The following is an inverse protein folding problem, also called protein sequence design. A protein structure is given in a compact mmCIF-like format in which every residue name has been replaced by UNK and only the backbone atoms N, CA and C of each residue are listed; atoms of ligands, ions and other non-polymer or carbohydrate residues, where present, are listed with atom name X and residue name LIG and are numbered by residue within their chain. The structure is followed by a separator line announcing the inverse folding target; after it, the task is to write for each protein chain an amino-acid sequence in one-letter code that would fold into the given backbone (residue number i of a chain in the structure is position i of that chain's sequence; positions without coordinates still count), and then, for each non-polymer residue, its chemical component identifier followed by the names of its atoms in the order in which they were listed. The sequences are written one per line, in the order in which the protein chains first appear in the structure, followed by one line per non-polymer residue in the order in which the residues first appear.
data_IF_059003554596
#
_entry.id   IF_059003554596
#
_cell.length_a   1.000
_cell.length_b   1.000
_cell.length_c   1.000
_cell.angle_alpha   90.00
_cell.angle_beta   90.00
_cell.angle_gamma   90.00
#
_symmetry.space_group_name_H-M   'P 1'
#
loop_
_entity.id
_entity.type
_entity.pdbx_description
1 polymer ?
#
# COMPACT_ATOMS: atom_id res chain seq x y z
N UNK A 1 -34.44 24.50 -35.41
CA UNK A 1 -33.41 24.25 -34.61
C UNK A 1 -33.70 24.72 -33.18
N UNK A 2 -33.81 23.96 -32.24
CA UNK A 2 -33.69 24.49 -30.96
C UNK A 2 -31.67 24.87 -30.41
N UNK A 3 -32.34 25.98 -30.02
CA UNK A 3 -31.24 27.48 -29.70
C UNK A 3 -30.81 26.35 -28.55
N UNK A 4 -29.83 25.79 -28.15
CA UNK A 4 -29.80 25.45 -27.23
C UNK A 4 -29.28 26.23 -25.93
N UNK A 5 -29.71 26.34 -24.46
CA UNK A 5 -29.28 27.00 -23.99
C UNK A 5 -27.28 26.60 -23.21
N UNK A 6 -26.15 27.51 -23.72
CA UNK A 6 -25.17 26.82 -22.95
C UNK A 6 -25.01 27.93 -22.11
N UNK A 7 -25.44 28.21 -21.23
CA UNK A 7 -25.52 29.30 -19.77
C UNK A 7 -24.91 27.91 -18.82
N UNK A 8 -26.42 26.99 -18.28
CA UNK A 8 -25.35 25.35 -17.99
C UNK A 8 -24.58 24.93 -18.30
N UNK A 9 -23.95 25.06 -19.34
CA UNK A 9 -22.62 24.18 -19.61
C UNK A 9 -21.53 24.91 -18.95
N UNK A 10 -21.68 26.45 -19.49
CA UNK A 10 -20.46 27.53 -18.83
C UNK A 10 -20.47 27.77 -17.34
N UNK A 11 -21.29 27.39 -17.01
CA UNK A 11 -21.66 27.57 -15.29
C UNK A 11 -20.87 26.52 -14.84
N UNK A 12 -21.50 25.29 -15.50
CA UNK A 12 -21.19 24.02 -15.00
C UNK A 12 -19.13 23.78 -15.43
N UNK A 13 -18.66 24.63 -16.15
CA UNK A 13 -17.26 24.09 -16.61
C UNK A 13 -16.50 25.51 -15.77
N UNK A 14 -17.48 26.23 -15.95
CA UNK A 14 -16.68 27.28 -14.89
C UNK A 14 -16.49 26.90 -13.25
N UNK A 15 -17.77 26.58 -12.71
CA UNK A 15 -17.26 24.99 -11.65
C UNK A 15 -16.24 24.36 -11.65
N UNK A 16 -16.22 23.34 -12.87
CA UNK A 16 -15.18 22.39 -12.61
C UNK A 16 -13.71 23.25 -12.54
N UNK A 17 -13.64 24.21 -13.11
CA UNK A 17 -12.06 24.77 -13.39
C UNK A 17 -12.08 25.54 -12.12
N UNK A 18 -12.86 26.18 -11.21
CA UNK A 18 -12.50 26.84 -9.88
C UNK A 18 -12.43 25.23 -8.53
N UNK A 19 -12.75 24.40 -8.58
CA UNK A 19 -13.16 23.57 -7.79
C UNK A 19 -11.09 22.74 -8.39
N UNK A 20 -10.99 22.39 -9.88
CA UNK A 20 -9.60 22.22 -10.09
C UNK A 20 -8.71 22.99 -9.60
N UNK A 21 -8.61 24.29 -9.52
CA UNK A 21 -7.53 25.50 -9.36
C UNK A 21 -7.85 25.44 -7.65
N UNK A 22 -8.80 25.15 -6.94
CA UNK A 22 -9.07 25.17 -5.23
C UNK A 22 -7.83 24.04 -5.16
N UNK A 23 -8.27 22.40 -5.54
CA UNK A 23 -7.60 21.34 -5.24
C UNK A 23 -5.81 21.44 -5.57
N UNK A 24 -5.82 22.10 -7.19
CA UNK A 24 -4.50 22.12 -6.96
C UNK A 24 -3.60 23.04 -6.15
N UNK A 25 -4.14 24.15 -5.69
CA UNK A 25 -3.34 25.27 -4.55
C UNK A 25 -3.49 24.72 -3.20
N UNK A 26 -4.83 24.00 -3.03
CA UNK A 26 -4.19 22.91 -1.83
C UNK A 26 -3.30 21.94 -1.96
N UNK A 27 -3.44 21.36 -3.17
CA UNK A 27 -1.90 20.43 -3.11
C UNK A 27 -0.68 20.65 -3.30
N UNK A 28 -0.53 21.88 -3.94
CA UNK A 28 0.44 22.86 -3.42
C UNK A 28 0.64 23.61 -2.03
N UNK A 29 -0.17 23.63 -1.36
CA UNK A 29 0.26 24.13 -0.06
C UNK A 29 0.82 22.85 0.96
N UNK A 30 0.02 21.96 0.84
CA UNK A 30 0.26 20.63 1.43
C UNK A 30 1.55 20.02 1.35
N UNK A 31 2.17 19.71 -0.18
CA UNK A 31 3.33 19.54 -0.72
C UNK A 31 4.52 20.65 -0.01
N UNK A 32 3.99 21.49 0.23
CA UNK A 32 4.95 22.98 0.61
C UNK A 32 4.98 23.00 2.33
N UNK A 33 4.41 22.41 2.92
CA UNK A 33 4.13 22.24 4.38
C UNK A 33 4.71 20.93 4.69
N UNK A 34 4.94 19.46 3.99
CA UNK A 34 5.54 18.60 4.49
C UNK A 34 6.65 18.27 3.94
N UNK A 35 6.94 19.07 2.99
CA UNK A 35 8.36 18.47 1.84
C UNK A 35 8.06 17.69 1.13
N UNK A 36 8.73 16.79 0.21
CA UNK A 36 8.98 15.56 -0.14
C UNK A 36 9.89 14.63 0.77
N UNK A 37 9.25 13.61 1.01
CA UNK A 37 9.82 13.15 1.98
C UNK A 37 9.84 11.41 1.41
N UNK A 38 10.93 10.67 0.92
CA UNK A 38 10.71 8.95 0.71
C UNK A 38 10.37 8.16 1.84
N UNK A 39 10.02 8.81 2.92
CA UNK A 39 9.83 8.07 4.22
C UNK A 39 8.54 8.31 4.78
N UNK A 40 7.22 8.83 3.90
CA UNK A 40 6.18 9.66 4.27
C UNK A 40 5.34 8.27 4.17
N UNK A 41 4.61 7.82 5.39
CA UNK A 41 3.87 6.64 5.31
C UNK A 41 2.56 6.91 4.69
N UNK A 42 2.22 6.56 3.69
CA UNK A 42 1.01 5.93 3.28
C UNK A 42 -0.66 6.18 3.99
N UNK A 43 -1.41 7.52 3.53
CA UNK A 43 -3.16 7.67 4.29
C UNK A 43 -3.64 6.62 4.09
N UNK A 44 -4.50 6.83 4.55
CA UNK A 44 -5.67 5.37 4.39
C UNK A 44 -6.44 5.41 3.11
N UNK A 45 -6.24 6.71 2.13
CA UNK A 45 -6.72 6.47 0.72
C UNK A 45 -6.19 5.82 -0.18
N UNK A 46 -4.70 6.37 0.15
CA UNK A 46 -3.48 5.69 -0.96
C UNK A 46 -3.54 4.09 -0.38
N UNK A 47 -3.73 3.85 0.86
CA UNK A 47 -3.28 2.26 0.89
C UNK A 47 -4.35 1.60 0.71
N UNK A 48 -5.89 1.92 0.46
CA UNK A 48 -6.93 1.56 0.54
C UNK A 48 -6.71 0.94 -1.55
N UNK A 49 -6.54 2.55 -2.39
CA UNK A 49 -6.40 2.23 -3.72
C UNK A 49 -5.09 1.37 -3.70
N UNK A 50 -4.07 1.26 -2.94
CA UNK A 50 -2.96 0.45 -3.66
C UNK A 50 -3.27 -0.86 -3.07
N UNK A 51 -4.03 -1.51 -2.52
CA UNK A 51 -4.05 -2.65 -2.05
C UNK A 51 -4.89 -3.53 -2.72
N UNK A 52 -6.02 -2.31 -3.18
CA UNK A 52 -6.92 -3.04 -4.31
C UNK A 52 -6.43 -3.02 -5.25
N UNK A 53 -5.78 -2.42 -5.81
CA UNK A 53 -5.07 -2.30 -7.07
C UNK A 53 -3.97 -3.56 -7.22
N UNK A 54 -3.35 -3.83 -6.29
CA UNK A 54 -2.40 -5.35 -5.86
C UNK A 54 -3.11 -6.74 -6.35
N UNK A 55 -4.38 -6.47 -5.24
CA UNK A 55 -5.86 -7.45 -5.48
C UNK A 55 -6.41 -7.98 -6.71
N UNK A 56 -6.34 -6.97 -7.59
CA UNK A 56 -7.08 -7.15 -8.56
C UNK A 56 -6.08 -7.22 -9.71
N UNK A 57 -4.22 -7.03 -9.74
CA UNK A 57 -3.30 -7.11 -10.51
C UNK A 57 -2.72 -8.92 -10.50
N UNK A 58 -3.20 -9.57 -9.28
CA UNK A 58 -3.03 -10.84 -8.83
C UNK A 58 -3.82 -11.87 -9.41
N UNK A 59 -3.73 -12.41 -10.56
CA UNK A 59 -4.72 -13.58 -11.29
C UNK A 59 -5.08 -14.33 -10.13
N UNK A 60 -7.03 -14.81 -10.44
CA UNK A 60 -7.21 -15.57 -9.59
C UNK A 60 -6.60 -17.01 -9.40
N UNK A 61 -6.35 -17.68 -10.30
CA UNK A 61 -5.58 -18.99 -10.48
C UNK A 61 -4.32 -19.17 -9.25
N UNK A 62 -3.62 -17.75 -9.46
CA UNK A 62 -2.23 -17.93 -8.51
C UNK A 62 -2.49 -17.69 -6.85
N UNK A 63 -3.58 -16.86 -6.69
CA UNK A 63 -4.44 -16.87 -5.76
C UNK A 63 -4.91 -17.83 -4.43
N UNK A 64 -5.01 -18.92 -5.78
CA UNK A 64 -5.75 -19.99 -5.27
C UNK A 64 -4.39 -21.29 -4.84
N UNK A 65 -3.17 -20.67 -5.30
CA UNK A 65 -2.45 -21.74 -4.97
C UNK A 65 -1.53 -21.77 -3.73
N UNK A 66 -1.59 -23.26 -3.17
CA UNK A 66 -1.13 -24.06 -2.04
C UNK A 66 0.13 -24.05 -1.98
N UNK A 67 0.83 -23.96 -0.86
CA UNK A 67 2.02 -24.40 -0.94
C UNK A 67 2.34 -25.98 -0.98
N UNK A 68 3.38 -26.42 -2.00
CA UNK A 68 3.14 -28.18 -2.79
C UNK A 68 4.05 -28.77 -1.86
N UNK A 69 4.84 -27.70 -0.65
CA UNK A 69 5.67 -28.57 0.26
C UNK A 69 4.73 -29.23 1.53
N UNK A 70 4.52 -30.29 2.03
CA UNK A 70 3.56 -31.18 2.91
C UNK A 70 4.34 -30.00 4.51
N UNK A 71 3.10 -30.01 5.05
CA UNK A 71 3.64 -29.84 6.33
C UNK A 71 3.85 -30.57 7.71
N UNK A 72 5.47 -30.86 7.66
CA UNK A 72 5.34 -32.34 8.59
C UNK A 72 6.74 -31.27 9.66
N UNK A 73 7.09 -32.06 10.91
CA UNK A 73 7.78 -31.38 12.07
C UNK A 73 9.43 -31.41 11.19
N UNK A 74 9.58 -31.79 10.49
CA UNK A 74 11.11 -31.37 9.50
C UNK A 74 11.14 -30.53 9.52
N UNK A 75 9.88 -30.09 7.93
CA UNK A 75 9.74 -29.34 7.20
C UNK A 75 9.87 -28.42 7.66
N UNK A 76 8.73 -27.67 8.96
CA UNK A 76 8.84 -26.41 9.85
C UNK A 76 10.28 -26.59 10.30
N UNK A 77 10.48 -27.39 11.05
CA UNK A 77 11.95 -27.11 11.77
C UNK A 77 13.25 -26.56 10.96
N UNK A 78 13.29 -27.00 9.36
CA UNK A 78 14.24 -26.66 8.40
C UNK A 78 13.43 -25.52 7.80
N UNK A 79 12.50 -25.22 8.00
CA UNK A 79 12.00 -23.72 7.52
C UNK A 79 12.08 -22.84 8.88
N UNK A 80 12.00 -23.18 10.50
CA UNK A 80 12.94 -21.93 11.01
C UNK A 80 14.18 -22.01 11.66
N UNK A 81 15.19 -22.91 10.87
CA UNK A 81 15.93 -22.70 10.73
C UNK A 81 16.75 -21.59 9.70
N UNK A 82 15.75 -21.65 8.56
CA UNK A 82 15.93 -20.81 7.48
C UNK A 82 15.67 -19.47 7.60
N UNK A 83 14.97 -19.49 8.14
CA UNK A 83 13.87 -18.04 8.97
C UNK A 83 14.36 -17.13 9.80
N UNK A 84 15.62 -17.85 10.94
CA UNK A 84 16.58 -17.38 11.74
C UNK A 84 18.26 -16.72 10.62
N UNK A 85 18.07 -18.00 10.09
CA UNK A 85 19.63 -17.43 9.29
C UNK A 85 18.91 -16.67 8.37
N UNK A 86 18.31 -15.76 7.59
CA UNK A 86 17.84 -14.84 6.48
C UNK A 86 16.78 -14.24 6.74
N UNK A 87 16.19 -14.02 7.47
CA UNK A 87 15.09 -13.44 8.12
C UNK A 87 14.96 -12.37 9.06
N UNK A 88 15.29 -13.02 10.06
CA UNK A 88 14.60 -12.71 11.28
C UNK A 88 15.63 -11.86 11.44
N UNK A 89 16.92 -11.08 10.99
CA UNK A 89 17.69 -9.58 11.61
C UNK A 89 16.72 -8.83 11.03
N UNK A 90 15.71 -9.00 10.00
CA UNK A 90 15.00 -7.55 9.63
C UNK A 90 13.74 -7.56 9.94
N UNK A 91 13.20 -9.31 9.95
CA UNK A 91 11.28 -9.23 10.60
C UNK A 91 11.31 -9.88 11.88
N UNK A 92 12.57 -10.07 12.91
CA UNK A 92 12.60 -10.52 14.57
C UNK A 92 12.25 -12.36 14.19
N UNK A 93 12.72 -13.04 14.81
CA UNK A 93 12.34 -14.49 15.09
C UNK A 93 10.72 -14.39 15.52
N UNK A 94 10.31 -13.96 15.94
CA UNK A 94 8.95 -13.82 16.32
C UNK A 94 8.16 -13.14 15.14
N UNK A 95 8.34 -12.92 13.88
CA UNK A 95 7.99 -12.53 13.04
C UNK A 95 7.51 -10.68 13.17
N UNK A 96 7.50 -9.75 14.36
CA UNK A 96 6.88 -8.90 14.43
C UNK A 96 7.69 -7.48 13.95
N UNK A 97 9.12 -7.75 13.12
CA UNK A 97 9.53 -6.95 12.41
C UNK A 97 10.43 -5.89 13.41
N UNK A 98 10.35 -5.73 14.48
CA UNK A 98 10.69 -5.05 15.89
C UNK A 98 12.18 -5.53 16.39
N UNK A 99 13.21 -5.55 14.89
CA UNK A 99 14.64 -5.17 15.59
C UNK A 99 15.58 -4.19 15.04
N UNK A 100 16.57 -3.85 15.63
CA UNK A 100 17.58 -2.57 15.45
C UNK A 100 17.33 -2.49 14.05
N UNK A 101 17.60 -3.38 12.92
CA UNK A 101 17.74 -2.88 11.28
C UNK A 101 15.87 -2.55 10.98
N UNK A 102 15.23 -3.25 11.90
CA UNK A 102 14.24 -3.34 10.93
C UNK A 102 12.81 -1.93 11.21
N UNK A 103 13.23 -1.25 12.61
CA UNK A 103 12.25 -0.10 12.78
C UNK A 103 13.25 0.65 11.48
N UNK A 104 14.31 0.60 11.52
CA UNK A 104 15.13 1.86 10.60
C UNK A 104 15.09 1.78 8.97
N UNK A 105 14.25 0.75 8.55
CA UNK A 105 13.75 0.32 6.81
C UNK A 105 12.76 1.15 6.79
N UNK A 106 12.77 1.53 5.16
CA UNK A 106 11.49 2.15 4.79
C UNK A 106 11.32 1.44 2.97
N UNK A 107 10.32 0.56 2.96
CA UNK A 107 9.16 0.83 3.73
C UNK A 107 9.79 -0.11 5.21
N UNK A 108 9.08 0.22 6.20
CA UNK A 108 9.34 -0.95 7.18
C UNK A 108 8.70 -2.72 6.91
N UNK A 109 9.14 -3.47 7.58
CA UNK A 109 9.22 -4.79 7.52
C UNK A 109 7.65 -5.09 8.20
N UNK A 110 6.47 -5.58 7.50
CA UNK A 110 5.28 -5.85 8.04
C UNK A 110 5.26 -6.71 8.96
N UNK A 111 4.42 -6.80 9.97
CA UNK A 111 4.63 -7.69 11.19
C UNK A 111 3.81 -8.63 10.38
N UNK A 112 4.60 -10.07 10.80
CA UNK A 112 4.41 -11.21 9.56
C UNK A 112 3.09 -11.74 10.66
N UNK A 113 2.84 -11.49 11.67
CA UNK A 113 1.61 -12.63 12.90
C UNK A 113 0.28 -11.40 12.30
N UNK A 114 0.34 -11.00 11.48
CA UNK A 114 -1.36 -10.04 11.40
C UNK A 114 -1.95 -10.44 9.61
N UNK A 115 -3.11 -10.85 9.83
CA UNK A 115 -4.05 -11.22 9.24
C UNK A 115 -3.87 -10.23 7.83
N UNK A 116 -3.26 -9.15 7.13
CA UNK A 116 -2.88 -8.55 5.97
C UNK A 116 -1.77 -9.06 5.67
N UNK A 117 -1.02 -9.69 6.15
CA UNK A 117 0.46 -9.96 5.69
C UNK A 117 0.36 -11.63 5.41
N UNK A 118 -0.56 -12.16 6.20
CA UNK A 118 -0.51 -13.73 6.06
C UNK A 118 -1.06 -13.93 4.79
N UNK A 119 -2.27 -13.20 4.24
CA UNK A 119 -3.22 -13.17 3.23
C UNK A 119 -2.86 -13.70 1.89
#
# INVERSE_FOLDING_TARGET
MKAWNLRPVLKAALLLAVVGAAAAAAMFLWIGSQGISAKAEPGALETFIARTMRKLAVPSGDRKLKNPVPVTSEVLAAGLSHYADHCAACHGNDGSGETSIGVGLYPKPPDMRLPPTQS
#
